data_IF_840080318131
#
_entry.id   IF_840080318131
#
_cell.length_a   1.000
_cell.length_b   1.000
_cell.length_c   1.000
_cell.angle_alpha   90.00
_cell.angle_beta   90.00
_cell.angle_gamma   90.00
#
_symmetry.space_group_name_H-M   'P 1'
#
loop_
_entity.id
_entity.type
_entity.pdbx_description
1 polymer ?
#
# COMPACT_ATOMS: atom_id res chain seq x y z
N UNK A 1 -16.49 -34.34 24.65
CA UNK A 1 -16.98 -34.63 25.90
C UNK A 1 -17.10 -33.36 26.72
N UNK A 2 -17.70 -32.70 27.03
CA UNK A 2 -17.67 -31.39 27.74
C UNK A 2 -18.06 -31.48 29.53
N UNK A 3 -17.27 -31.87 30.12
CA UNK A 3 -17.10 -32.10 31.58
C UNK A 3 -16.57 -30.97 32.15
N UNK A 4 -16.98 -30.24 33.26
CA UNK A 4 -16.60 -29.16 34.07
C UNK A 4 -15.70 -29.87 35.40
N UNK A 5 -14.82 -29.22 35.95
CA UNK A 5 -14.43 -29.39 36.93
C UNK A 5 -13.93 -28.54 38.25
N UNK A 6 -14.18 -28.33 39.83
CA UNK A 6 -13.95 -27.40 40.55
C UNK A 6 -12.94 -27.82 41.46
N UNK A 7 -12.03 -26.82 41.79
CA UNK A 7 -11.29 -26.69 43.76
C UNK A 7 -12.39 -26.70 44.65
N UNK A 8 -12.69 -27.92 44.93
CA UNK A 8 -13.45 -27.97 46.74
C UNK A 8 -12.75 -28.77 47.07
N UNK A 9 -12.92 -28.35 48.46
CA UNK A 9 -12.53 -29.06 49.48
C UNK A 9 -12.38 -30.56 49.85
N UNK A 10 -13.74 -30.83 49.82
CA UNK A 10 -13.93 -32.34 49.60
C UNK A 10 -15.42 -32.69 48.46
N UNK A 11 -15.42 -34.12 48.02
CA UNK A 11 -16.10 -34.26 46.60
C UNK A 11 -17.02 -35.08 46.94
N UNK A 12 -18.41 -35.16 47.00
CA UNK A 12 -19.32 -36.77 47.31
C UNK A 12 -19.13 -36.95 45.80
N UNK A 13 -19.42 -38.20 45.24
CA UNK A 13 -19.98 -38.90 44.28
C UNK A 13 -21.76 -38.58 44.46
N UNK A 14 -22.17 -37.69 43.40
CA UNK A 14 -23.21 -37.99 42.73
C UNK A 14 -24.00 -36.60 42.00
N UNK A 15 -25.35 -36.33 41.94
CA UNK A 15 -25.86 -35.13 41.85
C UNK A 15 -26.24 -33.71 42.77
N UNK A 16 -25.45 -32.92 43.00
CA UNK A 16 -25.80 -31.89 43.71
C UNK A 16 -26.65 -30.83 43.29
N UNK A 17 -27.87 -30.43 44.42
CA UNK A 17 -29.17 -29.52 43.90
C UNK A 17 -28.20 -28.44 44.04
N UNK A 18 -27.05 -27.74 44.25
CA UNK A 18 -26.10 -26.59 44.56
C UNK A 18 -25.67 -26.46 43.20
N UNK A 19 -25.42 -27.06 42.47
CA UNK A 19 -25.00 -26.71 40.82
C UNK A 19 -25.99 -26.40 40.10
N UNK A 20 -25.30 -25.65 39.50
CA UNK A 20 -26.47 -24.35 38.44
C UNK A 20 -27.28 -25.67 38.00
N UNK A 21 -28.53 -25.30 36.87
CA UNK A 21 -29.34 -26.33 36.69
C UNK A 21 -28.92 -27.44 35.66
N UNK A 22 -28.03 -26.33 34.61
CA UNK A 22 -27.42 -27.14 33.35
C UNK A 22 -26.02 -27.94 33.58
N UNK A 23 -25.93 -28.27 34.88
CA UNK A 23 -24.61 -29.08 35.54
C UNK A 23 -24.94 -29.66 36.51
N UNK A 24 -26.20 -30.17 36.67
CA UNK A 24 -26.90 -30.74 37.88
C UNK A 24 -26.58 -32.61 37.30
N UNK A 25 -25.52 -32.83 36.90
CA UNK A 25 -24.59 -34.50 36.62
C UNK A 25 -23.73 -34.51 37.31
N UNK A 26 -23.81 -36.21 37.69
CA UNK A 26 -23.10 -36.89 38.78
C UNK A 26 -21.41 -36.37 38.53
N UNK A 27 -20.63 -35.88 39.88
CA UNK A 27 -19.44 -35.89 40.43
C UNK A 27 -19.13 -37.12 40.26
N UNK A 28 -17.98 -37.39 39.71
CA UNK A 28 -16.70 -38.72 39.61
C UNK A 28 -16.08 -38.54 40.81
N UNK A 29 -15.96 -37.38 40.96
CA UNK A 29 -14.75 -37.23 42.38
C UNK A 29 -13.52 -37.79 42.01
N UNK A 30 -13.16 -37.72 40.30
CA UNK A 30 -11.56 -38.28 40.25
C UNK A 30 -10.81 -36.70 40.55
N UNK A 31 -9.67 -37.01 41.22
CA UNK A 31 -8.75 -35.87 41.33
C UNK A 31 -8.24 -35.98 39.67
N UNK A 32 -8.03 -34.36 39.45
CA UNK A 32 -7.90 -33.97 38.04
C UNK A 32 -6.44 -33.32 38.41
N UNK A 33 -5.66 -33.18 38.86
CA UNK A 33 -4.45 -32.30 39.49
C UNK A 33 -3.44 -33.06 40.43
N UNK A 34 -2.00 -32.73 40.23
CA UNK A 34 -1.36 -33.80 41.31
C UNK A 34 -1.35 -32.28 42.53
N UNK A 35 -1.04 -32.72 43.59
CA UNK A 35 -0.91 -32.21 44.99
C UNK A 35 0.53 -31.43 44.68
N UNK A 36 -0.04 -29.79 45.16
CA UNK A 36 1.03 -28.85 45.44
C UNK A 36 1.75 -29.42 46.86
N UNK A 37 3.26 -29.36 46.90
CA UNK A 37 3.93 -30.26 47.87
C UNK A 37 3.47 -29.09 49.91
N UNK A 38 3.80 -30.87 50.55
CA UNK A 38 3.20 -30.35 52.17
C UNK A 38 3.91 -29.07 52.63
N UNK A 39 3.10 -28.29 53.89
CA UNK A 39 2.92 -27.21 54.08
C UNK A 39 4.75 -26.50 55.07
N UNK A 40 4.95 -25.28 54.26
CA UNK A 40 5.75 -24.29 55.28
C UNK A 40 5.12 -23.68 55.85
N UNK A 41 5.31 -23.72 57.60
CA UNK A 41 5.29 -22.98 58.64
C UNK A 41 4.28 -21.68 58.85
N UNK A 42 3.31 -22.26 59.26
CA UNK A 42 2.47 -20.94 60.03
C UNK A 42 3.55 -19.87 61.32
N UNK A 43 3.72 -18.93 60.56
CA UNK A 43 4.20 -18.18 62.24
C UNK A 43 2.82 -17.55 62.73
N UNK A 44 3.06 -17.26 64.15
CA UNK A 44 1.75 -16.79 65.08
C UNK A 44 1.30 -15.77 64.57
N UNK A 45 0.06 -15.63 64.67
CA UNK A 45 -1.00 -14.28 64.33
C UNK A 45 -0.26 -13.48 65.61
N UNK A 46 -0.70 -12.33 65.34
CA UNK A 46 -0.43 -10.91 66.57
C UNK A 46 0.94 -10.15 66.55
N UNK A 47 1.49 -9.53 65.77
CA UNK A 47 2.09 -8.10 65.69
C UNK A 47 0.90 -7.06 65.15
N UNK A 48 0.51 -6.26 65.88
CA UNK A 48 -0.07 -4.46 65.37
C UNK A 48 0.78 -4.15 64.47
N UNK A 49 0.72 -3.50 63.05
CA UNK A 49 1.53 -2.75 62.30
C UNK A 49 1.84 -1.77 63.08
N UNK A 50 3.20 -1.30 62.30
CA UNK A 50 4.25 -0.92 63.39
C UNK A 50 3.88 0.75 63.31
N UNK A 51 4.06 1.74 64.13
CA UNK A 51 2.90 2.83 64.45
C UNK A 51 3.58 3.67 63.26
N UNK A 52 2.82 4.19 62.41
CA UNK A 52 3.53 5.37 61.66
C UNK A 52 2.96 5.18 59.91
N UNK A 53 2.37 3.46 59.73
CA UNK A 53 1.87 3.48 58.29
C UNK A 53 0.20 2.76 58.80
N UNK A 54 -0.32 2.90 57.47
CA UNK A 54 -1.29 2.10 56.96
C UNK A 54 -1.18 0.57 55.90
N UNK A 55 -1.88 0.06 56.68
CA UNK A 55 -1.67 -1.43 56.04
C UNK A 55 -2.20 -1.83 54.91
N UNK A 56 -1.56 -2.81 54.17
CA UNK A 56 -2.23 -2.87 52.57
C UNK A 56 -3.10 -3.57 52.74
N UNK A 57 -4.64 -2.96 51.38
CA UNK A 57 -5.91 -3.76 50.81
C UNK A 57 -6.90 -3.74 52.26
N UNK A 58 -6.70 -3.69 53.46
CA UNK A 58 -7.19 -3.84 54.55
C UNK A 58 -7.62 -2.77 55.61
N UNK A 59 -6.76 -1.55 55.44
CA UNK A 59 -7.36 -0.78 56.25
C UNK A 59 -7.23 0.48 55.00
N UNK A 60 -8.66 1.71 56.03
CA UNK A 60 -8.64 2.72 55.26
C UNK A 60 -7.39 4.05 55.22
N UNK A 61 -6.64 4.29 53.94
CA UNK A 61 -5.32 5.05 54.31
C UNK A 61 -5.93 6.85 54.23
N UNK A 62 -7.19 7.14 53.91
CA UNK A 62 -7.64 8.30 53.89
C UNK A 62 -7.12 9.38 54.47
N UNK A 63 -7.04 8.64 56.17
CA UNK A 63 -6.49 10.01 56.67
C UNK A 63 -4.92 9.96 57.13
N UNK A 64 -4.33 8.13 56.80
CA UNK A 64 -2.70 8.22 56.89
C UNK A 64 -2.29 7.87 55.75
N UNK A 65 -2.56 8.15 54.47
CA UNK A 65 -1.80 7.97 53.05
C UNK A 65 -0.18 7.37 53.21
N UNK A 66 0.28 7.23 54.30
CA UNK A 66 1.41 6.41 53.82
C UNK A 66 0.95 4.60 54.42
N UNK A 67 1.73 4.33 53.23
CA UNK A 67 1.19 2.75 53.18
C UNK A 67 2.80 1.92 53.24
N UNK A 68 2.33 0.93 54.68
CA UNK A 68 3.32 0.11 55.04
C UNK A 68 4.44 -0.52 54.10
N UNK A 69 3.93 -0.70 52.57
CA UNK A 69 4.62 -1.08 51.51
C UNK A 69 5.18 0.01 50.80
N UNK A 70 5.85 0.28 50.73
CA UNK A 70 6.32 1.58 49.36
C UNK A 70 6.35 1.59 48.17
N UNK A 71 6.02 -0.05 47.30
CA UNK A 71 5.38 -0.48 46.35
C UNK A 71 4.15 0.24 46.13
N UNK A 72 3.34 0.43 46.88
CA UNK A 72 1.72 0.79 47.10
C UNK A 72 1.74 2.32 47.44
N UNK A 73 0.72 2.72 46.79
CA UNK A 73 0.19 4.13 46.88
C UNK A 73 -1.19 4.20 47.33
N UNK A 74 -1.73 5.25 48.17
CA UNK A 74 -2.93 5.36 48.40
C UNK A 74 -3.65 5.91 47.78
N UNK A 75 -4.92 5.37 46.87
CA UNK A 75 -6.05 5.64 46.14
C UNK A 75 -7.43 6.16 46.95
N UNK A 76 -8.06 6.89 46.71
CA UNK A 76 -9.10 7.18 47.22
C UNK A 76 -10.17 6.05 46.24
N UNK A 77 -11.09 5.76 46.53
CA UNK A 77 -12.38 4.96 46.13
C UNK A 77 -13.23 5.97 46.02
N UNK A 78 -13.72 7.10 47.14
CA UNK A 78 -14.89 8.29 47.38
C UNK A 78 -14.45 8.88 48.46
N UNK A 79 -14.97 9.89 48.62
CA UNK A 79 -14.92 10.71 49.55
C UNK A 79 -14.52 10.50 51.11
N UNK A 80 -14.71 9.21 51.56
CA UNK A 80 -14.87 8.02 52.71
C UNK A 80 -14.13 7.26 52.56
N UNK A 81 -13.41 6.79 51.85
CA UNK A 81 -12.70 5.47 51.38
C UNK A 81 -11.26 5.53 50.97
N UNK A 82 -10.19 5.33 51.13
CA UNK A 82 -9.02 5.28 50.65
C UNK A 82 -8.27 3.64 50.39
N UNK A 83 -7.86 3.12 49.62
CA UNK A 83 -6.79 1.88 50.07
C UNK A 83 -5.76 2.07 49.62
N UNK A 84 -4.17 1.59 50.12
CA UNK A 84 -3.16 1.07 49.51
C UNK A 84 -2.74 0.13 48.24
N UNK A 85 -3.20 0.57 47.20
CA UNK A 85 -3.48 -0.18 46.06
C UNK A 85 -1.45 -0.17 44.92
N UNK A 86 -1.41 -1.13 44.65
CA UNK A 86 -0.23 -1.12 43.41
C UNK A 86 -0.84 -0.28 42.04
N UNK A 87 -2.10 -0.27 42.24
CA UNK A 87 -2.52 0.22 40.53
C UNK A 87 -4.45 0.45 41.21
N UNK A 88 -4.76 1.56 40.25
CA UNK A 88 -6.43 1.75 40.68
C UNK A 88 -6.62 2.77 39.62
N UNK A 89 -7.77 2.21 38.66
CA UNK A 89 -8.46 2.27 37.44
C UNK A 89 -9.97 3.01 37.93
N UNK A 90 -10.12 4.23 37.58
CA UNK A 90 -11.40 4.96 37.71
C UNK A 90 -12.55 4.20 37.60
N UNK A 91 -13.94 4.27 38.44
CA UNK A 91 -15.06 3.22 37.83
C UNK A 91 -15.38 2.21 38.81
N UNK A 92 -16.32 1.44 38.39
CA UNK A 92 -16.75 0.33 39.33
C UNK A 92 -15.57 -0.37 39.02
N UNK A 93 -14.80 -1.22 40.30
CA UNK A 93 -14.74 -1.90 40.38
C UNK A 93 -14.69 -3.92 40.23
N UNK A 94 -15.12 -4.73 39.73
CA UNK A 94 -16.31 -5.87 39.87
C UNK A 94 -15.09 -6.99 40.49
N UNK A 95 -14.40 -6.65 41.50
CA UNK A 95 -13.65 -7.27 42.72
C UNK A 95 -13.74 -6.90 43.69
N UNK A 96 -14.82 -5.64 43.84
CA UNK A 96 -15.42 -5.47 44.98
C UNK A 96 -16.05 -6.22 45.40
N UNK A 97 -16.32 -6.55 46.96
CA UNK A 97 -17.57 -7.00 46.69
C UNK A 97 -18.90 -6.60 46.56
N UNK A 98 -19.83 -7.34 45.99
CA UNK A 98 -21.21 -6.63 45.04
C UNK A 98 -21.94 -5.77 45.81
N UNK A 99 -21.89 -5.65 47.49
CA UNK A 99 -22.55 -4.63 48.11
C UNK A 99 -21.82 -2.93 48.16
N UNK A 100 -20.72 -3.63 48.26
CA UNK A 100 -19.42 -2.46 47.69
C UNK A 100 -19.18 -2.29 45.96
N UNK A 101 -19.50 -2.19 45.20
CA UNK A 101 -19.31 -2.42 43.87
C UNK A 101 -19.64 -0.84 43.56
N UNK A 102 -19.19 0.34 44.34
CA UNK A 102 -19.30 1.79 44.16
C UNK A 102 -17.89 2.19 43.28
N UNK A 103 -18.11 3.51 42.27
CA UNK A 103 -17.39 4.02 41.53
C UNK A 103 -15.79 4.33 42.39
N UNK A 104 -14.30 4.11 41.83
CA UNK A 104 -13.80 4.67 42.43
C UNK A 104 -12.76 5.83 41.63
N UNK A 105 -12.52 6.87 42.55
CA UNK A 105 -12.06 8.24 41.83
C UNK A 105 -10.12 7.86 41.25
N UNK A 106 -10.03 6.71 41.98
CA UNK A 106 -8.63 6.76 41.59
C UNK A 106 -7.72 8.11 41.77
N UNK A 107 -8.27 9.28 42.94
CA UNK A 107 -6.97 10.27 43.47
C UNK A 107 -6.16 10.04 44.61
N UNK A 108 -4.75 9.66 43.96
CA UNK A 108 -3.31 9.75 45.08
C UNK A 108 -3.96 10.76 46.23
N UNK A 109 -4.15 9.96 47.47
CA UNK A 109 -4.53 10.76 48.25
C UNK A 109 -3.38 11.09 49.23
N UNK A 110 -2.65 12.39 49.87
CA UNK A 110 -1.31 13.00 50.32
C UNK A 110 -0.43 13.35 49.67
N UNK A 111 -0.68 13.21 48.54
CA UNK A 111 0.41 14.30 47.09
C UNK A 111 0.38 15.64 47.56
N UNK A 112 1.43 16.26 47.71
CA UNK A 112 1.99 17.43 48.22
C UNK A 112 1.99 17.90 46.10
N UNK A 113 2.34 19.56 45.77
CA UNK A 113 2.42 19.58 44.65
C UNK A 113 3.46 18.89 44.12
N UNK A 114 3.25 18.52 42.56
CA UNK A 114 4.00 17.19 42.26
C UNK A 114 5.69 18.15 41.68
N UNK A 115 6.66 16.89 41.99
CA UNK A 115 8.13 17.69 41.50
C UNK A 115 7.33 17.40 39.51
N UNK A 116 9.18 18.35 39.20
CA UNK A 116 8.56 18.25 37.60
C UNK A 116 9.05 17.05 36.73
N UNK A 117 7.67 16.40 35.92
CA UNK A 117 7.79 15.65 35.53
C UNK A 117 9.23 15.26 34.57
N UNK A 118 9.53 14.00 34.51
CA UNK A 118 11.04 13.68 33.21
C UNK A 118 10.66 14.08 32.35
N UNK A 119 10.81 14.31 31.39
CA UNK A 119 10.87 14.84 29.93
C UNK A 119 10.03 13.59 29.32
N UNK A 120 8.73 14.38 29.08
CA UNK A 120 7.56 13.06 28.36
C UNK A 120 8.40 12.75 26.92
N UNK A 121 7.91 11.50 26.40
CA UNK A 121 8.55 10.94 25.53
C UNK A 121 7.63 11.62 24.47
N UNK A 122 8.84 12.31 23.83
CA UNK A 122 8.28 12.95 22.46
C UNK A 122 7.30 13.14 21.89
N UNK A 123 6.35 14.06 21.65
CA UNK A 123 5.08 14.07 20.88
C UNK A 123 4.62 13.08 19.67
N UNK A 124 4.00 12.27 19.50
CA UNK A 124 3.85 11.34 18.38
C UNK A 124 4.39 11.98 17.01
N UNK A 125 5.47 12.18 16.28
CA UNK A 125 5.75 12.74 14.96
C UNK A 125 4.31 12.27 14.48
N UNK A 126 3.90 13.14 13.65
CA UNK A 126 2.61 13.06 12.74
C UNK A 126 3.32 12.62 11.45
N UNK A 127 2.53 11.45 11.26
CA UNK A 127 3.06 10.14 9.96
C UNK A 127 3.55 9.21 9.96
N UNK A 128 4.25 8.73 11.44
CA UNK A 128 4.79 7.82 11.54
C UNK A 128 4.59 6.73 13.03
N UNK A 129 4.48 5.67 12.98
CA UNK A 129 4.38 4.46 14.23
C UNK A 129 6.09 4.39 14.89
N UNK A 130 5.70 4.34 16.15
CA UNK A 130 7.14 4.20 17.25
C UNK A 130 7.03 2.77 17.39
N UNK A 131 8.06 2.47 18.43
CA UNK A 131 8.75 1.56 18.73
C UNK A 131 7.55 0.09 19.05
N UNK A 132 6.31 0.45 20.13
CA UNK A 132 5.65 0.15 20.52
C UNK A 132 4.23 0.38 20.10
N UNK A 133 4.00 0.86 19.11
CA UNK A 133 2.82 1.21 18.11
C UNK A 133 2.38 0.51 17.23
N UNK A 134 0.93 0.06 16.87
CA UNK A 134 0.75 -0.67 15.71
C UNK A 134 0.92 -0.05 14.49
N UNK A 135 1.54 -0.55 13.21
CA UNK A 135 2.50 -0.18 12.19
C UNK A 135 0.90 -0.64 11.05
N UNK A 136 0.25 -1.42 11.33
CA UNK A 136 -0.69 -2.29 10.33
C UNK A 136 -1.17 -1.27 9.26
N UNK A 137 -1.91 -0.58 9.63
CA UNK A 137 -2.56 0.55 8.67
C UNK A 137 -1.75 1.07 8.14
N UNK A 138 -0.50 2.15 9.13
CA UNK A 138 0.57 2.55 8.67
C UNK A 138 1.89 2.44 8.79
N UNK A 139 2.36 1.72 8.06
CA UNK A 139 3.88 0.82 7.62
C UNK A 139 4.96 1.73 8.07
N UNK A 140 4.73 2.95 8.50
CA UNK A 140 6.53 3.75 8.41
C UNK A 140 6.35 3.96 10.26
N UNK A 141 7.85 3.32 10.22
CA UNK A 141 8.44 3.30 11.54
C UNK A 141 9.72 5.04 11.80
N UNK A 142 9.04 5.44 12.95
CA UNK A 142 9.46 6.45 13.23
C UNK A 142 11.05 6.62 13.50
N UNK A 143 11.96 5.16 13.80
CA UNK A 143 12.87 5.26 13.73
C UNK A 143 13.37 4.26 12.49
N UNK A 144 14.07 5.19 11.48
CA UNK A 144 14.98 4.49 10.12
C UNK A 144 14.97 3.15 10.42
N UNK A 145 16.21 2.72 11.62
CA UNK A 145 16.15 1.81 11.64
C UNK A 145 15.74 0.79 12.11
N UNK A 146 13.90 0.68 11.88
CA UNK A 146 13.67 0.11 12.17
C UNK A 146 12.24 -0.55 10.87
N UNK A 147 11.65 -1.31 10.71
CA UNK A 147 10.59 -1.87 9.79
C UNK A 147 9.52 -2.36 10.39
N UNK A 148 8.30 -2.49 9.76
CA UNK A 148 6.56 -2.48 10.39
C UNK A 148 6.87 -4.23 10.01
N UNK A 149 6.76 -5.03 11.19
CA UNK A 149 6.47 -6.41 10.81
C UNK A 149 5.26 -7.03 11.45
N UNK A 150 4.71 -7.71 10.38
CA UNK A 150 2.98 -7.97 10.77
C UNK A 150 3.09 -9.20 11.70
N UNK A 151 2.60 -9.44 12.72
CA UNK A 151 1.62 -10.27 13.48
C UNK A 151 1.00 -11.14 13.56
N UNK A 152 -0.06 -10.73 12.91
CA UNK A 152 -1.60 -10.83 12.19
C UNK A 152 -2.23 -10.14 11.52
N UNK A 153 -3.54 -10.21 10.85
CA UNK A 153 -4.02 -9.60 10.24
C UNK A 153 -4.60 -8.20 10.24
N UNK A 154 -4.63 -7.32 11.63
CA UNK A 154 -4.91 -6.59 12.62
C UNK A 154 -3.46 -5.85 13.50
N UNK A 155 -2.79 -6.73 13.57
CA UNK A 155 -1.66 -6.02 14.03
C UNK A 155 -0.17 -6.06 13.80
N UNK A 156 0.77 -5.19 13.97
CA UNK A 156 1.71 -4.65 13.21
C UNK A 156 3.02 -4.19 13.89
N UNK A 157 4.05 -4.00 14.29
CA UNK A 157 4.77 -3.49 14.88
C UNK A 157 6.21 -3.09 14.54
N UNK A 158 6.66 -2.04 14.82
CA UNK A 158 7.88 -1.36 14.16
C UNK A 158 9.15 -1.74 15.22
N UNK A 159 10.40 -2.87 14.37
CA UNK A 159 11.14 -3.66 15.41
C UNK A 159 12.31 -3.65 14.54
N UNK A 160 13.86 -3.62 14.84
CA UNK A 160 14.68 -3.85 13.70
C UNK A 160 14.89 -5.49 13.30
N UNK A 161 14.33 -6.20 13.70
CA UNK A 161 13.91 -7.31 13.12
C UNK A 161 12.50 -8.11 13.89
N UNK A 162 12.02 -9.29 12.71
CA UNK A 162 10.96 -9.95 13.75
C UNK A 162 11.48 -11.53 13.58
N UNK A 163 11.51 -12.74 13.90
CA UNK A 163 11.59 -13.90 13.93
C UNK A 163 10.21 -14.63 13.85
N UNK A 164 9.76 -15.20 12.81
CA UNK A 164 8.32 -15.90 12.56
C UNK A 164 8.23 -16.84 13.43
N UNK A 165 6.94 -17.39 13.84
CA UNK A 165 6.29 -17.74 15.25
C UNK A 165 6.52 -16.90 16.46
N UNK A 166 6.22 -17.79 18.19
CA UNK A 166 5.58 -17.42 19.17
C UNK A 166 7.02 -16.55 19.81
N UNK A 167 6.84 -15.44 20.10
CA UNK A 167 7.65 -14.84 20.89
C UNK A 167 7.32 -14.49 22.84
N UNK A 168 8.58 -15.03 23.34
CA UNK A 168 8.23 -15.25 24.76
C UNK A 168 8.23 -14.01 25.06
N UNK A 169 8.25 -12.87 24.69
CA UNK A 169 8.42 -11.77 25.04
C UNK A 169 7.60 -10.37 24.78
N UNK A 170 5.92 -11.91 24.60
CA UNK A 170 4.91 -10.92 24.39
C UNK A 170 4.75 -11.48 25.87
N UNK A 171 3.79 -10.24 26.33
CA UNK A 171 2.66 -11.23 27.22
C UNK A 171 1.39 -12.07 27.15
N UNK A 172 1.48 -13.28 28.19
CA UNK A 172 1.38 -14.40 28.22
C UNK A 172 -0.12 -14.40 27.38
N UNK A 173 -0.75 -13.01 27.55
CA UNK A 173 -2.34 -12.74 27.04
C UNK A 173 -2.43 -12.86 25.31
N UNK A 174 -1.20 -12.43 24.74
CA UNK A 174 -0.62 -11.92 23.40
C UNK A 174 -0.01 -12.93 22.80
N UNK A 175 0.73 -13.91 23.28
CA UNK A 175 1.64 -15.02 22.69
C UNK A 175 1.30 -15.85 21.86
N UNK A 176 0.82 -15.33 20.55
CA UNK A 176 -0.05 -15.78 19.10
C UNK A 176 1.96 -15.67 18.32
N UNK A 177 1.32 -16.35 17.22
CA UNK A 177 2.47 -16.64 16.60
C UNK A 177 2.95 -15.14 15.28
N UNK A 178 3.58 -14.70 15.36
CA UNK A 178 4.23 -13.70 15.08
C UNK A 178 4.41 -13.91 12.73
N UNK A 179 3.75 -13.68 12.16
CA UNK A 179 4.39 -13.76 10.75
C UNK A 179 5.02 -13.28 10.24
N UNK A 180 5.55 -12.01 10.87
CA UNK A 180 6.69 -11.23 10.49
C UNK A 180 6.96 -11.14 8.97
N UNK A 181 6.01 -10.92 8.52
CA UNK A 181 5.56 -10.26 7.46
C UNK A 181 6.76 -8.85 7.07
N UNK A 182 7.81 -8.10 6.69
CA UNK A 182 8.01 -6.66 6.33
C UNK A 182 6.53 -6.68 5.92
N UNK A 183 5.56 -4.95 6.17
CA UNK A 183 4.96 -4.41 6.23
C UNK A 183 5.53 -3.09 5.34
N UNK A 184 5.32 -2.89 3.92
CA UNK A 184 5.76 -1.53 3.42
C UNK A 184 4.06 -0.72 3.76
N UNK A 185 4.76 1.08 3.42
CA UNK A 185 3.49 1.37 2.71
C UNK A 185 2.95 0.84 1.77
N UNK A 186 1.65 0.83 1.80
CA UNK A 186 0.70 0.96 1.08
C UNK A 186 1.53 2.14 -0.39
N UNK A 187 1.19 1.68 -1.58
CA UNK A 187 1.21 3.16 -2.65
C UNK A 187 0.35 4.15 -1.63
N UNK A 188 1.19 5.42 -1.22
CA UNK A 188 0.57 6.48 -0.64
C UNK A 188 -0.70 7.11 -1.30
N UNK A 189 -1.83 7.27 -0.73
CA UNK A 189 -2.93 7.83 -1.02
C UNK A 189 -2.71 8.75 -2.06
N UNK A 190 -3.36 8.95 -3.45
CA UNK A 190 -2.87 9.46 -4.43
C UNK A 190 -3.59 11.56 -3.55
N UNK A 191 -2.70 12.53 -4.23
CA UNK A 191 -3.36 13.68 -3.23
C UNK A 191 -4.66 14.28 -3.69
N UNK A 192 -5.05 13.95 -4.68
CA UNK A 192 -6.37 13.79 -5.50
C UNK A 192 -7.30 12.78 -5.53
N UNK A 193 -8.05 12.82 -4.12
CA UNK A 193 -8.92 11.54 -3.89
C UNK A 193 -9.92 10.92 -4.78
N UNK A 194 -9.86 12.01 -5.87
CA UNK A 194 -11.15 11.34 -7.04
C UNK A 194 -9.90 10.20 -8.39
N UNK A 195 -8.96 10.19 -7.56
CA UNK A 195 -8.04 9.24 -8.36
C UNK A 195 -7.96 7.46 -7.98
N UNK A 196 -8.89 7.75 -6.39
CA UNK A 196 -9.53 6.11 -5.82
C UNK A 196 -10.58 5.80 -5.82
N UNK A 197 -11.42 6.78 -6.80
CA UNK A 197 -12.63 5.96 -7.25
C UNK A 197 -12.90 5.92 -9.06
N UNK A 198 -13.52 4.81 -9.21
CA UNK A 198 -13.70 4.68 -10.72
C UNK A 198 -14.11 6.12 -11.49
N UNK A 199 -13.61 6.21 -12.82
CA UNK A 199 -14.36 6.97 -13.45
C UNK A 199 -15.46 6.74 -14.13
N UNK A 200 -16.02 8.19 -14.91
CA UNK A 200 -17.26 8.36 -15.67
C UNK A 200 -17.02 8.24 -16.93
N UNK A 201 -15.78 8.81 -17.32
CA UNK A 201 -15.17 8.38 -18.66
C UNK A 201 -15.45 7.22 -19.30
N UNK A 202 -15.79 7.67 -20.98
CA UNK A 202 -15.95 6.05 -21.64
C UNK A 202 -14.33 5.32 -21.73
N UNK A 203 -14.48 4.20 -22.06
CA UNK A 203 -13.20 3.22 -22.33
C UNK A 203 -13.08 3.26 -23.83
N UNK A 204 -11.90 4.18 -24.30
CA UNK A 204 -11.28 3.62 -25.77
C UNK A 204 -10.74 2.65 -26.19
N UNK A 205 -11.43 2.02 -27.27
CA UNK A 205 -10.31 0.36 -27.70
C UNK A 205 -9.96 1.04 -29.28
N UNK A 206 -8.53 0.70 -29.12
CA UNK A 206 -7.89 1.24 -30.14
C UNK A 206 -6.39 0.79 -30.86
N UNK A 207 -5.75 1.13 -31.65
CA UNK A 207 -4.33 0.10 -31.41
C UNK A 207 -3.15 0.92 -31.61
N UNK A 208 -2.45 0.44 -30.21
CA UNK A 208 -1.02 1.65 -30.45
C UNK A 208 0.59 0.49 -31.05
N UNK A 209 1.11 1.18 -31.53
CA UNK A 209 2.48 0.19 -32.40
C UNK A 209 3.77 0.51 -32.00
N UNK A 210 4.51 0.00 -31.70
CA UNK A 210 5.99 -0.29 -31.08
C UNK A 210 6.80 -0.34 -32.00
N UNK A 211 7.90 0.40 -32.13
CA UNK A 211 8.93 -0.62 -32.73
C UNK A 211 9.96 -1.21 -31.76
N UNK A 212 10.48 -2.07 -32.25
CA UNK A 212 10.87 -3.20 -30.50
C UNK A 212 11.89 -3.45 -31.93
N UNK A 213 13.38 -4.47 -30.94
CA UNK A 213 14.00 -5.01 -30.90
C UNK A 213 13.42 -6.89 -30.72
N UNK A 214 14.13 -7.98 -31.27
CA UNK A 214 13.98 -8.96 -31.53
C UNK A 214 13.47 -9.46 -29.45
N UNK A 215 14.21 -8.56 -28.34
CA UNK A 215 13.46 -9.38 -27.18
C UNK A 215 12.13 -8.62 -26.69
N UNK A 216 11.06 -9.60 -26.27
CA UNK A 216 10.22 -9.68 -25.77
C UNK A 216 9.63 -9.30 -24.43
N UNK A 217 8.91 -7.93 -24.25
CA UNK A 217 9.41 -7.20 -22.63
C UNK A 217 7.47 -6.51 -23.04
N UNK A 218 6.84 -6.42 -21.62
CA UNK A 218 5.73 -5.83 -21.69
C UNK A 218 5.57 -4.03 -22.05
N UNK A 219 4.71 -3.34 -22.24
CA UNK A 219 4.72 -2.15 -22.77
C UNK A 219 4.76 -1.23 -21.34
N UNK A 220 5.67 -0.95 -20.72
CA UNK A 220 5.66 -0.64 -18.99
C UNK A 220 6.72 0.29 -19.48
N UNK A 221 6.20 1.87 -18.99
CA UNK A 221 7.07 2.46 -19.53
C UNK A 221 8.09 2.97 -20.66
N UNK A 222 6.37 2.96 -21.59
CA UNK A 222 7.34 3.05 -22.91
C UNK A 222 6.65 4.15 -23.48
N UNK A 223 7.39 4.77 -24.61
CA UNK A 223 6.61 5.58 -25.42
C UNK A 223 6.05 4.83 -27.11
N UNK A 224 5.28 4.49 -27.26
CA UNK A 224 4.17 4.14 -28.33
C UNK A 224 4.03 5.15 -29.40
N UNK A 225 3.17 4.63 -30.45
CA UNK A 225 2.76 5.43 -31.76
C UNK A 225 1.38 4.98 -31.92
N UNK A 226 0.42 5.67 -32.67
CA UNK A 226 -0.62 5.03 -33.94
C UNK A 226 0.55 4.84 -35.68
N UNK A 227 0.09 3.92 -36.06
CA UNK A 227 0.90 3.86 -37.24
C UNK A 227 1.95 4.44 -37.78
N UNK A 228 1.21 5.66 -38.17
CA UNK A 228 2.33 7.42 -38.89
C UNK A 228 3.26 7.26 -38.18
N UNK A 229 2.75 7.67 -36.47
CA UNK A 229 3.63 7.94 -35.35
C UNK A 229 5.17 6.88 -35.19
N UNK A 230 4.62 5.84 -35.28
CA UNK A 230 5.61 4.97 -35.45
C UNK A 230 6.68 5.13 -36.10
N UNK A 231 6.31 4.73 -37.70
CA UNK A 231 6.68 5.08 -39.12
C UNK A 231 7.56 6.20 -39.11
N UNK A 232 6.98 7.65 -38.36
CA UNK A 232 7.88 8.35 -38.48
C UNK A 232 9.13 8.16 -37.52
N UNK A 233 8.78 7.77 -36.47
CA UNK A 233 9.98 7.66 -35.53
C UNK A 233 11.17 6.17 -36.04
N UNK A 234 10.44 5.02 -37.52
CA UNK A 234 11.93 4.04 -37.67
C UNK A 234 12.50 5.57 -38.84
N UNK A 235 11.61 6.07 -39.40
CA UNK A 235 12.62 6.95 -40.46
C UNK A 235 13.79 7.80 -40.20
N UNK A 236 12.69 8.52 -38.58
CA UNK A 236 13.70 9.66 -38.28
C UNK A 236 15.17 8.90 -37.13
N UNK A 237 14.82 8.06 -36.42
CA UNK A 237 15.53 7.72 -35.29
C UNK A 237 16.25 6.39 -35.48
N UNK A 238 15.76 5.71 -36.25
CA UNK A 238 16.48 4.09 -36.69
C UNK A 238 16.90 3.86 -37.54
N UNK A 239 16.18 4.53 -39.00
CA UNK A 239 16.78 3.97 -40.09
C UNK A 239 17.61 5.01 -41.34
N UNK A 240 18.06 5.98 -40.15
CA UNK A 240 17.75 7.22 -40.67
C UNK A 240 19.30 7.47 -42.01
N UNK A 241 18.48 8.13 -43.45
CA UNK A 241 19.52 8.13 -44.41
C UNK A 241 20.36 9.33 -43.92
N UNK A 242 19.76 10.23 -43.60
CA UNK A 242 20.63 11.54 -43.66
C UNK A 242 22.07 11.49 -42.74
N UNK A 243 21.81 10.54 -41.68
CA UNK A 243 22.75 10.23 -40.62
C UNK A 243 23.19 9.02 -41.07
N UNK A 244 23.55 7.92 -42.09
CA UNK A 244 24.40 7.30 -42.82
C UNK A 244 23.39 5.86 -42.69
N UNK A 245 23.62 4.72 -43.37
CA UNK A 245 23.16 3.33 -43.23
C UNK A 245 23.33 2.62 -42.31
N UNK A 246 22.04 2.42 -41.58
CA UNK A 246 21.77 1.68 -40.20
C UNK A 246 20.50 1.14 -40.30
N UNK A 247 20.55 0.30 -39.25
CA UNK A 247 19.24 0.21 -37.93
C UNK A 247 19.74 0.38 -36.56
N UNK A 248 19.40 1.56 -36.30
CA UNK A 248 19.88 1.72 -35.01
C UNK A 248 19.23 0.63 -33.48
N UNK A 249 19.42 0.51 -32.13
CA UNK A 249 18.78 0.32 -31.32
C UNK A 249 18.89 -1.39 -31.31
N UNK A 250 19.16 -1.88 -32.42
CA UNK A 250 18.69 -2.86 -33.02
C UNK A 250 17.07 -3.66 -33.31
N UNK A 251 16.38 -2.55 -33.61
CA UNK A 251 14.90 -2.36 -34.11
C UNK A 251 14.44 -3.86 -35.23
N UNK A 252 13.44 -4.48 -35.03
CA UNK A 252 13.66 -5.77 -36.35
C UNK A 252 12.09 -5.82 -36.88
N UNK A 253 11.32 -4.92 -35.87
CA UNK A 253 9.72 -5.19 -35.69
C UNK A 253 8.75 -3.95 -35.40
N UNK A 254 7.60 -4.12 -35.90
CA UNK A 254 6.34 -3.25 -35.11
C UNK A 254 5.71 -3.66 -34.37
N UNK A 255 4.95 -3.96 -33.33
CA UNK A 255 4.30 -4.42 -32.61
C UNK A 255 2.94 -3.80 -32.59
N UNK A 256 1.58 -4.66 -33.08
CA UNK A 256 0.26 -4.07 -32.76
C UNK A 256 0.08 -4.41 -31.40
N UNK A 257 -0.21 -3.49 -30.83
CA UNK A 257 -0.87 -3.83 -29.13
C UNK A 257 -2.55 -3.19 -29.39
N UNK A 258 -3.54 -3.80 -29.27
CA UNK A 258 -4.90 -3.07 -28.78
C UNK A 258 -4.76 -2.97 -27.41
N UNK A 259 -5.18 -1.53 -27.58
CA UNK A 259 -5.12 -1.11 -25.89
C UNK A 259 -6.81 -0.68 -25.72
N UNK A 260 -7.29 -0.87 -24.51
CA UNK A 260 -8.21 -0.15 -23.46
C UNK A 260 -7.78 0.94 -23.27
N UNK A 261 -8.12 2.29 -22.94
CA UNK A 261 -7.98 3.45 -21.84
C UNK A 261 -8.75 3.47 -21.56
N UNK A 262 -9.46 4.53 -19.91
CA UNK A 262 -10.22 5.17 -19.68
C UNK A 262 -9.40 6.36 -18.75
N UNK A 263 -9.81 7.10 -19.08
CA UNK A 263 -9.63 9.12 -18.29
C UNK A 263 -9.80 8.68 -16.74
N UNK A 264 -9.07 9.03 -16.07
CA UNK A 264 -8.89 9.32 -14.31
C UNK A 264 -9.71 10.46 -14.82
N UNK A 265 -11.25 10.03 -13.33
CA UNK A 265 -12.08 11.39 -13.56
C UNK A 265 -11.57 13.12 -13.25
N UNK A 266 -9.86 13.14 -12.87
CA UNK A 266 -9.93 14.79 -12.72
C UNK A 266 -9.63 14.90 -14.18
N UNK A 267 -9.14 14.06 -15.37
CA UNK A 267 -8.84 14.67 -16.21
C UNK A 267 -10.41 14.59 -16.96
N UNK A 268 -10.94 13.74 -16.96
CA UNK A 268 -12.18 13.45 -17.80
C UNK A 268 -13.36 14.52 -17.56
N UNK A 269 -12.76 15.21 -15.61
CA UNK A 269 -13.71 16.75 -15.58
C UNK A 269 -13.36 17.73 -16.29
N UNK A 270 -11.65 17.86 -17.05
CA UNK A 270 -11.55 18.46 -18.31
C UNK A 270 -11.85 18.54 -19.64
N UNK A 271 -12.24 17.31 -19.90
CA UNK A 271 -13.02 17.03 -20.97
C UNK A 271 -11.56 16.54 -21.46
N UNK A 272 -10.76 16.01 -20.97
CA UNK A 272 -9.82 15.02 -21.98
C UNK A 272 -9.76 13.57 -21.80
N UNK A 273 -9.56 12.85 -22.50
CA UNK A 273 -9.00 11.28 -22.73
C UNK A 273 -7.81 11.12 -22.27
N UNK A 274 -6.73 11.67 -22.97
CA UNK A 274 -5.14 11.75 -22.97
C UNK A 274 -4.94 13.00 -22.20
N UNK A 275 -3.60 12.70 -21.25
CA UNK A 275 -2.63 14.14 -20.65
C UNK A 275 -2.06 14.11 -21.31
N UNK A 276 -0.51 14.74 -20.88
CA UNK A 276 0.75 15.06 -21.61
C UNK A 276 1.16 14.15 -21.92
N UNK A 277 1.69 13.53 -23.20
CA UNK A 277 3.05 12.65 -23.22
C UNK A 277 4.32 12.65 -22.82
N UNK A 278 4.36 11.96 -22.11
CA UNK A 278 5.65 12.26 -21.28
C UNK A 278 6.56 11.02 -21.93
N UNK A 279 7.86 11.29 -22.62
CA UNK A 279 8.94 10.63 -22.57
C UNK A 279 9.83 9.49 -21.67
N UNK A 280 9.80 8.07 -22.04
CA UNK A 280 10.40 7.33 -20.80
C UNK A 280 11.67 6.69 -21.62
N UNK A 281 12.67 7.33 -21.04
CA UNK A 281 13.89 7.15 -21.01
C UNK A 281 14.63 6.33 -20.17
N UNK A 282 15.00 4.60 -20.76
CA UNK A 282 15.32 3.53 -19.72
C UNK A 282 14.26 3.13 -18.83
N UNK A 283 12.88 3.78 -19.19
CA UNK A 283 12.12 2.90 -18.27
C UNK A 283 11.44 4.34 -17.38
N UNK A 284 12.35 5.18 -16.94
CA UNK A 284 12.22 6.39 -16.47
C UNK A 284 11.47 7.87 -16.78
N UNK A 285 10.68 8.05 -16.60
CA UNK A 285 9.42 9.36 -17.35
C UNK A 285 10.65 10.29 -16.90
N UNK A 286 10.75 11.19 -18.35
CA UNK A 286 12.08 12.45 -18.26
C UNK A 286 11.41 14.03 -18.73
N UNK A 287 10.25 13.59 -18.75
CA UNK A 287 8.87 14.48 -18.74
C UNK A 287 8.29 14.78 -20.21
N UNK A 288 7.28 16.07 -20.22
CA UNK A 288 7.16 17.14 -19.29
C UNK A 288 6.80 16.25 -18.10
N UNK A 289 6.80 17.14 -17.28
CA UNK A 289 5.92 17.44 -16.05
C UNK A 289 5.17 15.84 -15.37
N UNK A 290 6.36 14.67 -15.31
CA UNK A 290 5.91 13.53 -14.54
C UNK A 290 5.33 13.96 -13.17
N UNK A 291 5.66 14.08 -12.30
CA UNK A 291 5.31 14.80 -11.09
C UNK A 291 3.47 15.25 -11.08
N UNK A 292 3.65 16.15 -11.79
CA UNK A 292 2.17 16.68 -11.59
C UNK A 292 1.37 16.04 -12.41
N UNK A 293 1.79 15.53 -13.18
CA UNK A 293 0.41 14.59 -14.15
C UNK A 293 0.09 13.45 -13.35
N UNK A 294 1.08 12.95 -12.79
CA UNK A 294 0.46 11.89 -11.65
C UNK A 294 -0.20 12.01 -10.76
N UNK A 295 0.25 12.85 -9.83
CA UNK A 295 -0.45 13.30 -8.72
C UNK A 295 -1.59 13.97 -8.96
N UNK A 296 -2.09 14.56 -9.77
CA UNK A 296 -3.24 15.59 -10.08
C UNK A 296 -4.15 14.54 -11.09
N UNK A 297 -3.99 14.24 -11.83
CA UNK A 297 -4.47 13.02 -13.25
C UNK A 297 -4.27 11.55 -13.02
N UNK A 298 -3.48 11.21 -11.70
CA UNK A 298 -3.36 9.69 -12.02
C UNK A 298 -2.46 9.25 -13.28
N UNK A 299 -1.82 8.03 -13.11
CA UNK A 299 -1.04 7.48 -14.30
C UNK A 299 -1.60 7.17 -15.43
N UNK A 300 -2.23 8.30 -15.96
CA UNK A 300 -2.72 8.51 -17.13
C UNK A 300 -2.05 8.27 -18.84
N UNK A 301 -2.58 7.94 -19.56
CA UNK A 301 -1.76 7.65 -20.83
C UNK A 301 -1.88 9.37 -21.27
N UNK A 302 -0.70 9.36 -22.13
CA UNK A 302 -0.48 10.58 -22.60
C UNK A 302 -0.49 10.62 -23.96
N UNK A 303 -0.83 11.69 -24.90
CA UNK A 303 -1.24 12.06 -26.23
C UNK A 303 0.12 13.47 -26.74
N UNK A 304 0.29 13.29 -27.73
CA UNK A 304 0.43 14.70 -28.60
C UNK A 304 0.29 13.87 -30.04
N UNK A 305 0.29 14.90 -30.77
CA UNK A 305 0.09 14.79 -32.18
C UNK A 305 1.79 15.45 -32.37
N UNK A 306 2.25 14.78 -33.50
CA UNK A 306 3.33 15.20 -34.39
C UNK A 306 3.24 16.65 -34.93
N UNK A 307 4.13 16.93 -34.48
CA UNK A 307 3.87 18.81 -34.78
C UNK A 307 3.14 19.27 -33.67
N UNK A 308 2.90 18.87 -32.89
CA UNK A 308 2.90 19.78 -31.55
C UNK A 308 3.05 19.38 -30.16
N UNK A 309 3.18 20.57 -29.38
CA UNK A 309 3.59 19.97 -27.50
C UNK A 309 3.69 18.75 -27.24
N UNK A 310 4.80 17.44 -26.73
CA UNK A 310 5.43 18.23 -26.06
C UNK A 310 6.74 18.26 -27.26
N UNK A 311 6.90 17.27 -28.00
CA UNK A 311 7.81 17.08 -29.04
C UNK A 311 7.23 16.19 -30.14
N UNK A 312 7.71 15.98 -31.37
CA UNK A 312 8.24 17.07 -31.80
C UNK A 312 7.35 18.32 -32.41
N UNK A 313 7.93 19.55 -32.24
CA UNK A 313 7.22 20.79 -32.67
C UNK A 313 7.58 21.57 -33.94
N UNK A 314 7.91 20.65 -34.73
CA UNK A 314 7.34 20.76 -36.34
C UNK A 314 7.32 19.98 -37.18
N UNK A 315 7.29 20.50 -38.46
CA UNK A 315 6.57 19.22 -39.36
C UNK A 315 7.35 17.99 -39.24
N UNK A 316 6.46 16.95 -39.43
CA UNK A 316 7.38 15.74 -39.57
C UNK A 316 7.44 15.16 -40.63
N UNK A 317 6.08 15.49 -41.62
CA UNK A 317 6.00 14.73 -42.90
C UNK A 317 5.05 13.66 -42.96
N UNK A 318 4.73 13.27 -41.52
CA UNK A 318 3.54 12.11 -41.52
C UNK A 318 2.45 12.65 -40.87
N UNK A 319 1.56 12.59 -41.77
CA UNK A 319 0.17 13.69 -41.38
C UNK A 319 -0.84 12.55 -40.43
N UNK A 320 -1.52 12.84 -39.41
CA UNK A 320 -2.23 12.51 -38.30
C UNK A 320 -1.36 11.46 -37.21
N UNK A 321 -0.24 11.99 -37.41
CA UNK A 321 0.99 10.62 -36.44
C UNK A 321 0.44 11.00 -35.21
N UNK A 322 0.23 10.29 -34.23
CA UNK A 322 0.54 10.52 -32.79
C UNK A 322 1.05 9.71 -32.21
N UNK A 323 1.61 10.38 -31.05
CA UNK A 323 2.44 9.84 -29.63
C UNK A 323 2.12 9.09 -28.74
N UNK A 324 1.92 8.35 -27.87
CA UNK A 324 1.22 7.89 -26.59
C UNK A 324 2.61 7.49 -25.31
N UNK A 325 2.65 7.63 -24.42
CA UNK A 325 3.14 7.02 -23.38
C UNK A 325 1.80 6.66 -22.33
N UNK A 326 2.41 5.20 -22.17
CA UNK A 326 2.32 4.25 -21.29
C UNK A 326 2.87 3.83 -19.84
N UNK A 327 2.78 4.74 -18.82
CA UNK A 327 2.99 4.67 -17.55
C UNK A 327 2.68 3.15 -16.86
N UNK A 328 3.80 2.75 -17.00
CA UNK A 328 3.50 1.28 -16.00
C UNK A 328 4.81 1.32 -14.28
N UNK A 329 4.86 0.43 -13.36
CA UNK A 329 5.86 0.50 -12.68
C UNK A 329 6.16 1.04 -12.30
N UNK A 330 6.54 1.62 -11.22
CA UNK A 330 7.98 3.18 -11.03
C UNK A 330 8.35 3.77 -11.90
N UNK A 331 7.74 4.57 -12.72
CA UNK A 331 8.11 5.55 -13.48
C UNK A 331 8.92 6.73 -13.41
N UNK A 332 9.31 7.02 -11.86
CA UNK A 332 10.33 7.69 -11.78
C UNK A 332 11.68 7.07 -11.89
N UNK A 333 11.78 6.15 -11.82
CA UNK A 333 13.84 5.54 -11.95
C UNK A 333 13.59 4.31 -12.75
N UNK A 334 15.11 4.54 -13.59
CA UNK A 334 15.41 3.62 -14.75
C UNK A 334 14.87 1.84 -14.63
N UNK A 335 15.30 1.33 -15.39
CA UNK A 335 14.80 -0.39 -15.55
C UNK A 335 15.43 -0.81 -13.95
N UNK A 336 16.85 -0.67 -14.37
CA UNK A 336 17.82 -1.09 -13.21
C UNK A 336 17.67 -0.77 -11.96
N UNK A 337 17.19 0.45 -11.49
CA UNK A 337 17.00 1.06 -10.15
C UNK A 337 15.84 0.43 -9.54
N UNK A 338 14.74 0.04 -10.12
CA UNK A 338 13.19 -0.17 -9.76
C UNK A 338 13.20 -1.25 -8.60
N UNK A 339 13.26 -0.45 -7.30
CA UNK A 339 12.62 -1.70 -6.25
C UNK A 339 11.42 -2.09 -6.55
N UNK A 340 11.32 -3.32 -5.28
CA UNK A 340 9.92 -3.73 -5.35
C UNK A 340 9.28 -2.63 -4.53
N UNK A 341 10.14 -1.71 -3.31
CA UNK A 341 8.95 -0.56 -3.19
C UNK A 341 8.82 0.26 -3.61
N UNK A 342 9.61 0.48 -4.73
CA UNK A 342 9.17 1.52 -5.82
C UNK A 342 7.79 1.18 -6.56
N UNK A 343 7.93 0.31 -6.97
CA UNK A 343 6.75 -0.34 -8.01
C UNK A 343 5.42 -0.78 -7.32
N UNK A 344 5.25 -0.57 -5.59
CA UNK A 344 4.51 -0.60 -4.85
C UNK A 344 3.92 0.73 -4.84
N UNK A 345 4.62 1.61 -4.16
CA UNK A 345 4.77 3.16 -4.06
C UNK A 345 3.75 3.86 -5.19
N UNK A 346 4.53 3.66 -6.32
CA UNK A 346 4.53 3.76 -7.96
C UNK A 346 3.85 2.66 -8.73
N UNK A 347 2.20 2.07 -8.65
CA UNK A 347 2.09 1.11 -9.69
C UNK A 347 2.30 1.28 -10.81
N UNK A 348 1.84 2.70 -11.59
CA UNK A 348 1.66 2.30 -12.70
C UNK A 348 0.07 3.01 -13.14
N UNK A 349 -0.11 2.37 -14.28
CA UNK A 349 -1.65 2.79 -14.62
C UNK A 349 -2.05 1.53 -15.43
N UNK A 350 -0.89 0.52 -15.50
CA UNK A 350 -1.47 -0.71 -15.90
C UNK A 350 -2.71 -1.88 -15.53
N UNK A 351 -3.94 -1.95 -15.76
CA UNK A 351 -4.72 -2.84 -15.18
C UNK A 351 -4.64 -4.37 -15.81
N UNK A 352 -4.86 -4.89 -14.89
CA UNK A 352 -5.22 -6.30 -15.09
C UNK A 352 -6.41 -7.18 -15.67
N UNK A 353 -7.29 -5.88 -15.89
CA UNK A 353 -8.60 -5.86 -17.03
C UNK A 353 -8.99 -4.48 -17.68
N UNK A 354 -9.95 -5.19 -17.45
CA UNK A 354 -10.92 -3.62 -18.37
C UNK A 354 -10.62 -2.04 -17.52
N UNK A 355 -10.12 -0.78 -18.19
CA UNK A 355 -9.46 -0.01 -16.94
C UNK A 355 -11.04 0.60 -16.61
N UNK A 356 -10.76 0.89 -14.88
CA UNK A 356 -11.37 1.69 -14.65
C UNK A 356 -11.72 3.15 -14.18
N UNK A 357 -10.30 3.81 -15.07
CA UNK A 357 -10.36 4.91 -14.59
C UNK A 357 -9.73 5.55 -13.06
N UNK A 358 -9.54 4.44 -12.46
CA UNK A 358 -8.92 4.87 -10.97
C UNK A 358 -7.05 5.65 -11.71
N UNK A 359 -6.52 6.26 -10.71
CA UNK A 359 -4.89 6.92 -10.84
C UNK A 359 -4.51 5.19 -11.07
N UNK A 360 -4.33 4.15 -10.65
CA UNK A 360 -3.43 2.93 -11.00
C UNK A 360 -3.91 1.96 -11.93
N UNK A 361 -4.92 2.73 -12.38
CA UNK A 361 -6.20 1.46 -13.44
C UNK A 361 -6.45 2.40 -14.74
N UNK A 362 -5.44 2.43 -15.56
CA UNK A 362 -5.96 3.63 -16.80
C UNK A 362 -5.95 2.85 -17.97
N UNK A 363 -5.29 2.12 -18.46
CA UNK A 363 -4.80 1.34 -19.48
C UNK A 363 -4.43 -0.22 -19.44
N UNK A 364 -4.70 -0.86 -20.05
CA UNK A 364 -5.19 -2.38 -20.22
C UNK A 364 -4.50 -2.42 -22.03
N UNK A 365 -4.17 -3.94 -22.02
CA UNK A 365 -3.54 -4.04 -23.51
C UNK A 365 -3.30 -5.58 -23.74
N UNK A 366 -3.81 -5.95 -25.17
CA UNK A 366 -3.57 -7.40 -25.68
C UNK A 366 -2.74 -7.28 -27.12
N UNK A 367 -1.94 -8.79 -26.90
CA UNK A 367 -1.38 -8.37 -27.93
C UNK A 367 -2.22 -8.55 -29.41
N UNK A 368 -1.92 -7.57 -30.97
CA UNK A 368 -2.41 -7.61 -31.46
C UNK A 368 -1.98 -8.18 -32.48
N UNK A 369 -0.73 -8.96 -32.43
CA UNK A 369 0.29 -9.16 -34.08
C UNK A 369 1.39 -8.42 -34.26
N UNK A 370 2.58 -8.87 -34.53
CA UNK A 370 3.73 -7.82 -35.49
C UNK A 370 4.09 -7.99 -36.80
N UNK A 371 4.69 -7.39 -37.50
CA UNK A 371 5.25 -7.55 -38.69
C UNK A 371 6.68 -7.38 -38.15
N UNK A 372 7.61 -7.67 -39.20
CA UNK A 372 9.16 -7.93 -39.62
C UNK A 372 9.42 -6.69 -40.09
N UNK A 373 10.84 -5.82 -39.98
CA UNK A 373 11.43 -4.66 -41.17
C UNK A 373 10.87 -5.24 -42.51
N UNK A 374 11.96 -6.32 -42.47
CA UNK A 374 11.80 -7.31 -44.24
C UNK A 374 10.71 -7.33 -44.60
N UNK A 375 9.35 -7.97 -43.96
CA UNK A 375 7.63 -7.60 -44.46
C UNK A 375 8.01 -6.07 -44.99
N UNK A 376 8.01 -4.82 -44.28
CA UNK A 376 7.84 -3.85 -45.15
C UNK A 376 8.86 -3.73 -46.25
N UNK A 377 9.65 -4.17 -46.47
CA UNK A 377 10.54 -4.05 -47.57
C UNK A 377 10.02 -4.99 -48.34
N UNK A 378 9.09 -5.76 -48.82
CA UNK A 378 8.92 -6.81 -49.54
C UNK A 378 8.11 -5.66 -51.45
N UNK A 379 8.99 -5.66 -52.11
CA UNK A 379 9.12 -5.09 -53.37
C UNK A 379 9.73 -4.12 -53.68
N UNK A 380 10.62 -4.01 -52.86
CA UNK A 380 11.39 -2.67 -52.56
C UNK A 380 12.86 -2.98 -52.29
N UNK A 381 14.03 -2.50 -51.69
CA UNK A 381 14.84 -2.46 -51.06
C UNK A 381 15.20 -1.27 -49.70
N UNK A 382 15.65 -1.55 -48.90
CA UNK A 382 15.74 -0.92 -47.09
C UNK A 382 16.06 0.83 -47.91
N UNK A 383 17.00 0.89 -49.16
CA UNK A 383 17.73 2.29 -49.36
C UNK A 383 16.34 3.01 -50.01
N UNK A 384 15.97 2.56 -51.23
CA UNK A 384 14.45 2.25 -51.76
C UNK A 384 13.34 2.83 -50.73
N UNK A 385 13.08 2.26 -49.62
CA UNK A 385 11.86 1.83 -49.29
C UNK A 385 12.11 3.29 -47.81
N UNK A 386 12.96 3.80 -47.91
CA UNK A 386 13.25 5.27 -47.08
C UNK A 386 13.58 6.45 -47.40
N UNK A 387 13.94 6.63 -48.98
CA UNK A 387 14.36 7.81 -49.14
C UNK A 387 12.93 9.02 -49.14
N UNK A 388 13.77 10.22 -49.58
CA UNK A 388 12.71 11.10 -49.11
C UNK A 388 12.07 11.47 -48.07
N UNK A 389 13.02 11.58 -47.07
CA UNK A 389 12.15 11.77 -45.54
C UNK A 389 11.27 12.99 -45.50
N UNK A 390 11.39 14.04 -46.53
CA UNK A 390 10.89 15.23 -46.17
C UNK A 390 9.47 15.21 -47.49
N UNK A 391 9.26 13.92 -47.79
CA UNK A 391 7.99 13.85 -48.59
C UNK A 391 6.87 13.51 -48.44
N UNK A 392 5.87 13.85 -47.69
CA UNK A 392 4.11 13.82 -47.37
C UNK A 392 3.79 12.60 -48.46
N UNK A 393 3.71 12.57 -49.47
CA UNK A 393 3.42 11.04 -50.27
C UNK A 393 3.90 10.07 -49.97
N UNK A 394 5.19 9.90 -50.14
CA UNK A 394 6.08 8.81 -49.87
C UNK A 394 5.86 8.48 -48.24
N UNK A 395 5.99 9.11 -47.15
CA UNK A 395 5.62 8.56 -46.04
C UNK A 395 4.31 8.16 -45.69
N UNK A 396 2.72 8.83 -46.56
CA UNK A 396 1.73 7.97 -46.78
C UNK A 396 2.25 6.82 -47.43
N UNK A 397 2.47 6.23 -48.00
CA UNK A 397 2.72 5.60 -49.40
C UNK A 397 3.56 4.18 -47.60
N UNK A 398 4.55 4.58 -47.20
CA UNK A 398 5.05 3.75 -46.25
C UNK A 398 4.01 3.87 -45.13
N UNK A 399 3.34 4.51 -44.82
CA UNK A 399 2.15 4.31 -43.92
C UNK A 399 1.13 2.95 -44.68
N UNK A 400 0.67 3.25 -45.56
CA UNK A 400 -0.28 2.33 -46.79
C UNK A 400 0.32 1.16 -46.51
N UNK A 401 1.64 0.84 -46.80
CA UNK A 401 2.63 -0.38 -47.02
C UNK A 401 2.74 -0.86 -45.51
N UNK A 402 3.07 -0.47 -44.84
CA UNK A 402 2.66 -1.31 -43.42
C UNK A 402 1.55 -1.38 -42.87
N UNK A 403 0.46 -0.42 -42.92
CA UNK A 403 -1.01 -1.01 -42.61
C UNK A 403 -1.31 -2.20 -43.54
N UNK A 404 -1.31 -2.45 -45.02
CA UNK A 404 -1.60 -3.58 -45.48
C UNK A 404 -0.95 -4.39 -45.29
N UNK A 405 0.37 -4.49 -44.61
CA UNK A 405 0.97 -5.97 -43.92
C UNK A 405 0.20 -6.22 -42.82
N UNK A 406 -0.28 -5.62 -41.74
CA UNK A 406 -0.74 -5.36 -40.73
C UNK A 406 -2.33 -6.29 -40.95
N UNK A 407 -2.96 -5.52 -42.16
CA UNK A 407 -3.99 -6.12 -42.63
C UNK A 407 -4.89 -7.44 -43.07
N UNK A 408 -3.08 -7.38 -43.96
CA UNK A 408 -3.28 -8.93 -44.63
C UNK A 408 -3.61 -10.25 -43.44
N UNK A 409 -2.65 -9.71 -42.01
CA UNK A 409 -1.93 -10.74 -41.31
C UNK A 409 -2.95 -11.21 -40.46
N UNK A 410 -3.73 -9.46 -40.04
CA UNK A 410 -4.16 -9.58 -38.51
C UNK A 410 -5.57 -9.12 -38.59
N UNK A 411 -6.42 -8.36 -40.04
CA UNK A 411 -7.38 -7.85 -39.96
C UNK A 411 -6.90 -6.41 -40.08
N UNK A 412 -8.16 -5.46 -40.67
CA UNK A 412 -8.23 -4.00 -40.18
C UNK A 412 -7.75 -3.40 -39.06
N UNK A 413 -7.19 -2.29 -39.01
CA UNK A 413 -6.88 -1.12 -38.10
C UNK A 413 -8.17 -0.63 -37.57
N UNK A 414 -7.90 -0.31 -36.06
CA UNK A 414 -9.63 0.30 -35.59
C UNK A 414 -9.15 1.51 -35.80
N UNK A 415 -9.93 2.30 -35.64
CA UNK A 415 -10.03 3.90 -35.50
C UNK A 415 -9.23 4.26 -34.83
N UNK A 416 -8.15 5.62 -34.94
CA UNK A 416 -7.44 6.05 -33.62
C UNK A 416 -8.57 6.81 -33.60
N UNK A 417 -8.40 7.06 -31.89
CA UNK A 417 -9.22 8.27 -31.49
C UNK A 417 -8.17 9.60 -31.65
N UNK A 418 -9.21 10.99 -31.10
CA UNK A 418 -7.90 11.88 -31.41
C UNK A 418 -7.44 12.53 -30.18
N UNK A 419 -6.24 12.63 -30.49
CA UNK A 419 -5.37 12.87 -29.27
C UNK A 419 -6.39 14.53 -28.82
N UNK A 420 -6.98 14.36 -28.00
CA UNK A 420 -7.48 15.53 -26.93
C UNK A 420 -7.06 16.11 -26.27
N UNK A 421 -5.36 16.06 -26.13
CA UNK A 421 -4.91 16.64 -24.66
C UNK A 421 -4.78 18.53 -25.19
N UNK A 422 -5.14 18.92 -24.35
CA UNK A 422 -5.21 20.27 -24.44
C UNK A 422 -4.08 21.22 -22.81
N UNK A 423 -3.47 21.64 -23.76
CA UNK A 423 -2.37 21.86 -22.79
C UNK A 423 -2.48 23.52 -21.84
N UNK A 424 -3.39 24.43 -22.17
CA UNK A 424 -3.88 25.43 -21.52
C UNK A 424 -4.76 24.54 -20.21
N UNK A 425 -5.51 24.03 -20.37
CA UNK A 425 -6.95 22.97 -19.53
C UNK A 425 -6.03 22.10 -18.56
N UNK A 426 -4.70 21.61 -18.82
CA UNK A 426 -4.11 20.40 -18.21
C UNK A 426 -3.04 21.15 -17.17
N UNK A 427 -2.53 22.24 -17.29
CA UNK A 427 -2.03 22.94 -16.85
C UNK A 427 -2.54 24.13 -15.59
N UNK A 428 -3.91 24.34 -16.16
CA UNK A 428 -4.44 25.08 -15.81
C UNK A 428 -5.13 24.70 -14.32
#
# INVERSE_FOLDING_TARGET
MDGYAYCLRSCEPGVHGTDQPKYQTPWSCSRLGVNPPSPLLVPPASSSPPHGCTDAYSHNCMHNPVCCDPSLTCYAKDDFAAFCLRSCSPGINPHDPPQFQTPWTCARVGAGPAPPAPPAPSPAQPGCAAASENCHDNPVCCDSSMACYEKDDWYARCRASCTPGIQKSDPWRFRTPWACSRLTPGPAAPPNPLLQLPSSADVLTFHMYRAQGPTAYPPENVNAGNLAGVMWYLQHEVVSGDYGEGNKFGITRILRLKLQTKAPQPLADKGMNFGVRVAFDSGRCTGPSCELSWNNYGYNVGCNNLGDYPYPKYSTHYQGGIWYSLPGPCPSTEYQDKTAECKLQEPGGLCAGTPTGTGNCTWSYEDAGEISLEELYKGTDHSSFWENPHNDAANEERVQAAKAVFASKYGDELTDPACDFNFTGFYA
#
